data_IF_911008096821
#
_entry.id   IF_911008096821
#
_cell.length_a   1.000
_cell.length_b   1.000
_cell.length_c   1.000
_cell.angle_alpha   90.00
_cell.angle_beta   90.00
_cell.angle_gamma   90.00
#
_symmetry.space_group_name_H-M   'P 1'
#
loop_
_entity.id
_entity.type
_entity.pdbx_description
1 polymer ?
#
# COMPACT_ATOMS: atom_id res chain seq x y z
N UNK A 1 24.71 -0.96 3.37
CA UNK A 1 25.55 -1.72 2.00
C UNK A 1 24.98 -0.46 0.70
N UNK A 2 25.72 -0.32 -0.13
CA UNK A 2 25.14 0.83 -1.22
C UNK A 2 24.71 -0.07 -2.16
N UNK A 3 23.32 -0.21 -2.94
CA UNK A 3 22.87 -1.22 -4.13
C UNK A 3 23.80 -0.70 -5.46
N UNK A 4 24.19 -1.86 -5.64
CA UNK A 4 25.20 -1.61 -7.24
C UNK A 4 23.68 -1.60 -8.31
N UNK A 5 23.54 0.07 -9.12
CA UNK A 5 22.67 -0.32 -10.19
C UNK A 5 22.74 -1.37 -11.54
N UNK A 6 22.25 -2.10 -11.38
CA UNK A 6 21.74 -3.22 -12.46
C UNK A 6 20.59 -3.15 -13.27
N UNK A 7 21.14 -3.18 -14.63
CA UNK A 7 20.18 -3.73 -16.09
C UNK A 7 18.78 -4.62 -15.73
N UNK A 8 18.35 -4.55 -16.54
CA UNK A 8 17.00 -5.93 -16.85
C UNK A 8 17.50 -7.30 -17.02
N UNK A 9 18.71 -7.45 -17.49
CA UNK A 9 19.31 -8.32 -17.76
C UNK A 9 20.09 -8.58 -16.23
N UNK A 10 20.41 -7.85 -15.27
CA UNK A 10 20.94 -7.86 -13.82
C UNK A 10 22.17 -7.58 -14.00
N UNK A 11 22.94 -7.06 -15.42
CA UNK A 11 24.37 -6.90 -15.39
C UNK A 11 24.62 -5.10 -14.47
N UNK A 12 25.68 -5.31 -13.92
CA UNK A 12 26.18 -4.46 -13.44
C UNK A 12 26.33 -2.79 -14.22
N UNK A 13 25.76 -1.92 -14.00
CA UNK A 13 25.51 -0.52 -14.68
C UNK A 13 25.93 0.62 -13.76
N UNK A 14 26.84 1.57 -14.17
CA UNK A 14 27.67 2.81 -13.81
C UNK A 14 25.80 3.42 -13.21
N UNK A 15 25.94 3.73 -12.07
CA UNK A 15 24.47 4.77 -11.42
C UNK A 15 24.83 6.44 -11.52
N UNK A 16 23.96 6.94 -12.24
CA UNK A 16 24.20 8.03 -12.85
C UNK A 16 23.66 8.96 -12.15
N UNK A 17 23.06 8.60 -10.97
CA UNK A 17 22.30 9.23 -9.67
C UNK A 17 20.90 9.74 -10.36
N UNK A 18 20.80 9.44 -11.50
CA UNK A 18 19.25 10.34 -12.09
C UNK A 18 18.13 9.34 -12.72
N UNK A 19 16.81 9.68 -12.64
CA UNK A 19 15.99 8.85 -13.07
C UNK A 19 15.75 8.89 -14.73
N UNK A 20 16.22 7.30 -15.07
CA UNK A 20 15.85 7.23 -16.82
C UNK A 20 14.56 7.07 -16.89
N UNK A 21 13.54 6.92 -16.30
CA UNK A 21 12.04 6.94 -16.82
C UNK A 21 11.42 8.84 -16.89
N UNK A 22 11.23 9.11 -17.80
CA UNK A 22 10.83 10.78 -18.05
C UNK A 22 9.51 11.03 -17.46
N UNK A 23 8.50 9.98 -17.71
CA UNK A 23 7.51 9.84 -16.97
C UNK A 23 7.27 9.77 -15.42
N UNK A 24 8.08 9.46 -14.74
CA UNK A 24 8.19 9.59 -13.05
C UNK A 24 9.10 11.29 -13.02
N UNK A 25 9.41 12.12 -14.00
CA UNK A 25 9.71 13.44 -13.72
C UNK A 25 8.71 14.58 -13.88
N UNK A 26 8.04 15.16 -13.02
CA UNK A 26 7.42 16.42 -13.26
C UNK A 26 8.34 17.64 -13.88
N UNK A 27 7.33 18.04 -14.60
CA UNK A 27 7.68 19.41 -15.98
C UNK A 27 7.19 20.30 -15.28
N UNK A 28 7.36 21.38 -15.01
CA UNK A 28 6.37 22.32 -14.82
C UNK A 28 5.69 22.84 -15.91
N UNK A 29 4.25 23.12 -15.50
CA UNK A 29 3.85 23.64 -16.87
C UNK A 29 3.47 22.26 -17.74
N UNK A 30 3.59 21.20 -17.62
CA UNK A 30 3.19 20.27 -18.29
C UNK A 30 1.91 20.11 -18.66
N UNK A 31 1.19 19.38 -19.43
CA UNK A 31 0.01 18.95 -19.95
C UNK A 31 -0.33 17.62 -19.70
N UNK A 32 0.20 17.04 -19.74
CA UNK A 32 0.21 15.17 -19.42
C UNK A 32 0.17 15.29 -18.13
N UNK A 33 -0.72 14.37 -17.93
CA UNK A 33 -1.37 13.85 -16.33
C UNK A 33 0.09 13.14 -15.69
N UNK A 34 0.24 13.52 -13.96
CA UNK A 34 1.27 13.16 -13.92
C UNK A 34 0.96 12.45 -12.54
N UNK A 35 1.41 11.01 -12.56
CA UNK A 35 0.97 10.20 -11.29
C UNK A 35 1.68 10.34 -9.85
N UNK A 36 1.51 10.31 -9.07
CA UNK A 36 1.87 10.51 -7.49
C UNK A 36 1.80 9.07 -6.72
N UNK A 37 2.53 8.36 -6.31
CA UNK A 37 2.16 7.05 -6.42
C UNK A 37 1.86 6.89 -4.15
N UNK A 38 1.04 6.45 -3.59
CA UNK A 38 0.89 6.33 -2.03
C UNK A 38 2.26 7.05 -1.91
N UNK A 39 3.36 5.64 -2.07
CA UNK A 39 4.47 6.30 -1.24
C UNK A 39 4.98 7.49 -1.57
N UNK A 40 4.88 7.88 -2.96
CA UNK A 40 5.43 9.24 -3.10
C UNK A 40 4.95 10.32 -2.40
N UNK A 41 3.39 10.22 -2.09
CA UNK A 41 3.10 11.11 -1.24
C UNK A 41 3.22 11.04 0.23
N UNK A 42 3.34 10.57 0.84
CA UNK A 42 4.02 9.90 2.15
C UNK A 42 5.43 10.43 1.86
N UNK A 43 6.49 10.37 0.96
CA UNK A 43 7.56 11.38 0.75
C UNK A 43 7.41 12.58 0.61
N UNK A 44 6.62 13.30 -0.08
CA UNK A 44 6.15 14.61 0.01
C UNK A 44 5.78 14.92 1.53
N UNK A 45 5.14 14.38 2.19
CA UNK A 45 4.55 14.81 3.53
C UNK A 45 5.84 14.86 4.14
N UNK A 46 6.47 13.89 4.33
CA UNK A 46 7.88 13.43 4.96
C UNK A 46 9.28 14.21 4.97
N UNK A 47 9.54 14.57 3.25
CA UNK A 47 10.28 15.33 3.18
C UNK A 47 10.33 16.54 1.80
N UNK A 48 9.61 17.48 1.81
CA UNK A 48 9.09 18.33 0.42
C UNK A 48 10.13 18.25 -0.60
N UNK A 49 11.49 18.73 0.38
CA UNK A 49 12.65 19.11 -0.43
C UNK A 49 12.88 17.96 -1.22
N UNK A 50 12.85 16.35 -0.70
CA UNK A 50 13.42 15.09 -1.04
C UNK A 50 12.65 14.79 -1.64
N UNK A 51 11.34 15.12 -2.02
CA UNK A 51 10.17 14.66 -3.36
C UNK A 51 10.58 15.39 -4.35
N UNK A 52 11.16 17.17 -4.46
CA UNK A 52 11.21 17.91 -5.11
C UNK A 52 12.66 17.85 -6.02
N UNK A 53 13.25 16.99 -5.00
CA UNK A 53 14.58 16.34 -5.95
C UNK A 53 14.49 15.20 -7.17
N UNK A 54 13.76 14.04 -6.54
CA UNK A 54 13.26 12.91 -6.81
C UNK A 54 12.59 13.17 -8.19
N UNK A 55 11.05 14.01 -7.67
CA UNK A 55 10.13 14.05 -8.47
C UNK A 55 10.31 15.24 -9.67
N UNK A 56 11.13 16.14 -8.96
CA UNK A 56 11.45 17.50 -10.66
C UNK A 56 12.49 17.63 -10.82
N UNK A 57 13.49 17.29 -9.99
CA UNK A 57 15.00 17.40 -10.53
C UNK A 57 15.38 16.21 -10.99
N UNK A 58 14.80 15.09 -10.76
CA UNK A 58 15.29 13.81 -11.39
C UNK A 58 16.46 12.95 -10.55
N UNK A 59 16.41 12.62 -9.56
CA UNK A 59 17.68 12.66 -8.53
C UNK A 59 16.90 11.15 -7.86
N UNK A 60 17.63 10.19 -8.33
CA UNK A 60 17.28 8.66 -7.86
C UNK A 60 17.67 8.12 -6.38
N UNK A 61 16.91 7.78 -6.07
CA UNK A 61 17.14 6.91 -4.42
C UNK A 61 18.24 6.19 -4.24
N UNK A 62 18.71 5.86 -3.60
CA UNK A 62 19.43 4.31 -3.33
C UNK A 62 18.81 3.25 -3.40
N UNK A 63 18.43 2.30 -4.07
CA UNK A 63 17.58 1.14 -3.23
C UNK A 63 17.51 0.31 -2.52
N UNK A 64 16.33 -0.22 -1.71
CA UNK A 64 16.24 -0.97 -0.69
C UNK A 64 16.16 -2.45 -1.10
N UNK A 65 16.72 -3.69 -0.49
CA UNK A 65 16.68 -4.79 -0.33
C UNK A 65 15.63 -4.91 -0.52
N UNK A 66 14.18 -5.81 -1.27
CA UNK A 66 13.11 -6.57 -1.38
C UNK A 66 12.61 -7.16 -0.01
N UNK A 67 11.71 -7.29 0.35
CA UNK A 67 11.15 -7.89 2.02
C UNK A 67 10.48 -9.40 1.26
N UNK A 68 11.04 -9.84 1.10
CA UNK A 68 10.53 -11.36 0.26
C UNK A 68 9.66 -12.27 1.39
N UNK A 69 10.08 -12.35 2.54
CA UNK A 69 8.81 -13.25 3.59
C UNK A 69 7.88 -12.28 3.62
N UNK A 70 7.42 -11.06 3.46
CA UNK A 70 6.44 -10.03 3.66
C UNK A 70 5.31 -10.51 2.70
N UNK A 71 5.75 -10.59 1.35
CA UNK A 71 5.12 -10.36 0.21
C UNK A 71 4.64 -12.10 0.14
N UNK A 72 5.53 -13.25 0.16
CA UNK A 72 4.60 -14.62 0.05
C UNK A 72 3.51 -14.56 1.28
N UNK A 73 3.82 -14.33 2.43
CA UNK A 73 2.50 -13.95 3.40
C UNK A 73 1.59 -13.19 2.84
N UNK A 74 1.65 -12.22 2.47
CA UNK A 74 0.28 -11.37 1.92
C UNK A 74 -0.05 -12.12 1.10
N UNK A 75 0.86 -12.51 -0.24
CA UNK A 75 -0.31 -13.79 -1.54
C UNK A 75 -1.11 -14.79 -1.01
N UNK A 76 -0.20 -15.18 0.09
CA UNK A 76 -1.17 -16.65 1.35
C UNK A 76 -2.85 -15.85 1.60
N UNK A 77 -2.47 -15.19 2.49
CA UNK A 77 -3.88 -13.86 2.93
C UNK A 77 -4.61 -13.54 1.67
N UNK A 78 -4.18 -13.16 0.83
CA UNK A 78 -5.12 -12.62 -0.19
C UNK A 78 -5.65 -14.10 -1.14
N UNK A 79 -5.08 -14.98 -1.09
CA UNK A 79 -5.52 -16.21 -1.88
C UNK A 79 -7.15 -17.13 -0.99
N UNK A 80 -6.06 -16.60 0.79
CA UNK A 80 -7.57 -17.17 1.61
C UNK A 80 -8.84 -15.78 1.31
N UNK A 81 -8.49 -14.99 1.14
CA UNK A 81 -9.66 -13.48 1.28
C UNK A 81 -10.66 -13.99 0.13
N UNK A 82 -9.58 -14.38 -1.04
CA UNK A 82 -10.14 -14.39 -2.17
C UNK A 82 -11.22 -15.68 -2.25
N UNK A 83 -10.80 -16.56 -1.18
CA UNK A 83 -12.46 -17.75 -1.32
C UNK A 83 -13.09 -17.13 -0.84
N UNK A 84 -13.03 -16.60 0.40
CA UNK A 84 -14.04 -15.91 0.86
C UNK A 84 -15.37 -14.79 0.37
N UNK A 85 -14.62 -14.24 -0.81
CA UNK A 85 -14.51 -13.14 -1.77
C UNK A 85 -15.59 -13.85 -2.50
N UNK A 86 -15.36 -15.00 -2.97
CA UNK A 86 -16.15 -15.30 -4.12
C UNK A 86 -17.37 -16.00 -3.41
N UNK A 87 -17.34 -16.11 -2.46
CA UNK A 87 -18.25 -16.79 -1.18
C UNK A 87 -19.35 -15.82 -0.55
N UNK A 88 -19.06 -14.86 -0.70
CA UNK A 88 -19.73 -13.88 0.17
C UNK A 88 -19.87 -13.97 1.76
N UNK A 89 -18.89 -14.68 2.42
CA UNK A 89 -18.86 -15.04 3.80
C UNK A 89 -17.85 -14.43 4.33
N UNK A 90 -17.83 -14.50 5.71
CA UNK A 90 -16.55 -13.85 6.75
C UNK A 90 -15.71 -14.88 6.60
N UNK A 91 -14.22 -14.43 6.61
CA UNK A 91 -13.38 -15.08 7.24
C UNK A 91 -13.44 -15.66 8.56
N UNK A 92 -12.27 -16.50 8.31
CA UNK A 92 -12.30 -17.17 10.01
C UNK A 92 -11.63 -16.19 10.83
N UNK A 93 -10.43 -15.38 10.52
CA UNK A 93 -10.15 -14.73 11.27
C UNK A 93 -10.98 -13.37 12.11
N UNK A 94 -12.05 -13.06 10.93
CA UNK A 94 -13.28 -12.11 11.63
C UNK A 94 -14.26 -12.97 12.87
N UNK A 95 -14.08 -14.22 12.69
CA UNK A 95 -15.10 -14.94 13.53
C UNK A 95 -14.30 -15.03 14.89
N UNK A 96 -12.83 -14.95 14.76
CA UNK A 96 -12.30 -14.98 15.94
C UNK A 96 -12.38 -13.74 16.82
N UNK A 97 -12.51 -12.65 16.16
CA UNK A 97 -12.65 -11.38 16.28
C UNK A 97 -13.59 -10.39 16.62
N UNK A 98 -15.15 -11.67 16.78
CA UNK A 98 -16.42 -11.09 16.68
C UNK A 98 -16.69 -9.97 15.86
N UNK A 99 -16.22 -10.22 14.59
CA UNK A 99 -15.99 -9.43 13.38
C UNK A 99 -17.17 -9.83 11.86
N UNK A 100 -17.75 -11.11 12.37
CA UNK A 100 -18.59 -11.58 11.49
C UNK A 100 -19.87 -10.62 10.29
N UNK A 101 -19.71 -9.32 10.93
CA UNK A 101 -20.69 -8.67 10.12
C UNK A 101 -19.62 -8.11 8.80
N UNK A 102 -18.01 -8.32 8.98
CA UNK A 102 -17.28 -8.19 7.68
C UNK A 102 -17.08 -9.41 6.99
N UNK A 103 -17.40 -8.90 4.99
CA UNK A 103 -16.64 -9.97 4.42
C UNK A 103 -15.80 -9.15 3.24
N UNK A 104 -15.14 -9.79 2.67
CA UNK A 104 -14.15 -9.27 1.47
C UNK A 104 -15.09 -8.61 0.64
N UNK A 105 -14.78 -7.62 0.11
CA UNK A 105 -15.35 -6.54 -0.74
C UNK A 105 -15.64 -7.17 -2.19
N UNK A 106 -16.63 -7.56 -3.00
CA UNK A 106 -16.86 -7.86 -4.13
C UNK A 106 -16.54 -6.38 -5.23
N UNK A 107 -15.91 -6.77 -5.92
CA UNK A 107 -16.35 -5.73 -7.06
C UNK A 107 -15.26 -5.94 -8.40
N UNK A 108 -15.85 -5.76 -9.55
CA UNK A 108 -15.24 -6.07 -11.11
C UNK A 108 -14.12 -5.81 -11.53
N UNK A 109 -13.30 -4.50 -10.49
CA UNK A 109 -11.94 -3.97 -10.34
C UNK A 109 -11.01 -4.56 -9.78
N UNK A 110 -11.99 -5.27 -8.35
CA UNK A 110 -10.82 -5.29 -7.15
C UNK A 110 -9.34 -5.92 -7.06
N UNK A 111 -9.22 -6.82 -8.20
CA UNK A 111 -7.83 -7.06 -8.50
C UNK A 111 -6.86 -5.98 -9.15
N UNK A 112 -7.45 -5.06 -9.73
CA UNK A 112 -6.86 -3.82 -10.39
C UNK A 112 -6.54 -3.25 -9.12
N UNK A 113 -7.11 -2.76 -8.37
CA UNK A 113 -6.59 -2.01 -7.01
C UNK A 113 -5.95 -2.74 -6.42
N UNK A 114 -6.21 -4.12 -6.37
CA UNK A 114 -5.05 -4.77 -5.70
C UNK A 114 -3.34 -4.37 -6.40
N UNK A 115 -3.13 -4.45 -7.67
CA UNK A 115 -1.99 -4.34 -8.54
C UNK A 115 -1.46 -3.14 -8.20
N UNK A 116 -0.75 -2.90 -7.50
CA UNK A 116 0.42 -1.80 -6.98
C UNK A 116 0.79 -1.67 -8.02
N UNK A 117 1.36 -2.24 -8.64
CA UNK A 117 2.71 -1.47 -9.59
C UNK A 117 2.05 -1.27 -11.37
N UNK A 118 1.30 -1.95 -11.67
CA UNK A 118 0.26 -1.16 -13.27
C UNK A 118 -1.09 -0.91 -12.63
N UNK A 119 -1.68 -1.07 -11.72
CA UNK A 119 -2.62 -0.45 -11.87
C UNK A 119 -2.94 0.31 -10.69
N UNK A 120 -4.03 -0.48 -9.35
CA UNK A 120 -4.24 0.48 -8.06
C UNK A 120 -5.47 1.31 -8.11
N UNK A 121 -6.01 1.27 -7.02
CA UNK A 121 -7.17 3.18 -7.34
C UNK A 121 -6.26 4.20 -7.44
N UNK A 122 -7.14 5.09 -8.62
CA UNK A 122 -6.50 5.89 -9.16
C UNK A 122 -7.69 7.09 -8.95
N UNK A 123 -7.16 8.41 -8.79
CA UNK A 123 -8.12 9.59 -9.22
C UNK A 123 -7.44 10.53 -9.07
N UNK A 124 -8.02 11.53 -9.97
CA UNK A 124 -7.18 12.76 -10.17
C UNK A 124 -7.95 13.85 -9.05
N UNK A 125 -6.86 14.57 -9.07
CA UNK A 125 -7.13 15.62 -7.71
C UNK A 125 -7.72 16.97 -9.00
N UNK A 126 -8.96 17.40 -8.16
CA UNK A 126 -9.26 18.47 -8.35
C UNK A 126 -9.07 18.37 -10.01
N UNK A 127 -9.25 19.65 -10.68
CA UNK A 127 -8.87 20.21 -11.99
C UNK A 127 -7.30 20.29 -12.21
N UNK A 128 -6.42 19.53 -11.71
CA UNK A 128 -5.41 19.42 -11.95
C UNK A 128 -4.82 18.60 -12.60
N UNK A 129 -3.59 18.56 -13.00
CA UNK A 129 -3.16 17.38 -13.95
C UNK A 129 -2.60 16.14 -13.12
N UNK A 130 -2.63 16.39 -11.91
CA UNK A 130 -1.64 14.95 -10.94
C UNK A 130 -3.15 13.99 -10.56
N UNK A 131 -2.67 12.85 -10.65
CA UNK A 131 -2.96 11.31 -10.48
C UNK A 131 -2.64 10.90 -9.03
N UNK A 132 -3.26 10.93 -8.22
CA UNK A 132 -2.88 10.04 -7.12
C UNK A 132 -3.69 8.40 -6.98
N UNK A 133 -2.51 7.87 -6.82
CA UNK A 133 -3.00 6.51 -6.94
C UNK A 133 -2.01 5.20 -5.99
N UNK A 134 -2.77 4.10 -5.53
CA UNK A 134 -2.41 3.46 -4.61
C UNK A 134 -2.72 1.82 -4.57
N UNK A 135 -2.13 0.67 -4.57
CA UNK A 135 -3.18 -0.24 -4.71
C UNK A 135 -2.86 -0.73 -2.90
N UNK A 136 -4.26 -0.97 -2.80
CA UNK A 136 -4.50 -1.64 -1.45
C UNK A 136 -4.30 -2.75 -1.38
N UNK A 137 -4.34 -3.80 -0.42
CA UNK A 137 -3.95 -4.80 -0.37
C UNK A 137 -5.32 -5.38 0.10
N UNK A 138 -6.44 -5.16 1.01
CA UNK A 138 -7.58 -5.61 0.08
C UNK A 138 -8.42 -4.32 0.84
N UNK A 139 -9.95 -4.73 0.24
CA UNK A 139 -11.15 -4.08 1.04
C UNK A 139 -12.20 -5.08 1.04
N UNK A 140 -12.69 -4.68 2.84
CA UNK A 140 -13.99 -5.34 2.99
C UNK A 140 -15.64 -4.60 3.25
N UNK A 141 -15.84 -5.21 3.51
CA UNK A 141 -17.74 -4.51 3.23
C UNK A 141 -17.86 -4.84 4.43
N UNK A 142 -18.40 -4.00 5.65
CA UNK A 142 -19.58 -3.76 6.63
C UNK A 142 -20.83 -4.30 6.53
N UNK A 143 -21.05 -5.68 6.24
CA UNK A 143 -22.84 -5.61 5.94
C UNK A 143 -24.13 -5.35 7.00
N UNK A 144 -23.58 -4.09 7.66
CA UNK A 144 -24.74 -3.51 8.68
C UNK A 144 -24.95 -2.13 8.17
N UNK A 145 -23.93 -1.04 7.44
CA UNK A 145 -24.06 -0.52 6.72
C UNK A 145 -23.32 -0.38 5.57
N UNK A 146 -23.17 -1.07 4.80
CA UNK A 146 -22.54 -1.25 3.39
C UNK A 146 -21.32 -0.60 3.51
N UNK A 147 -20.93 0.10 3.91
CA UNK A 147 -19.38 0.85 4.18
C UNK A 147 -18.07 0.04 3.79
N UNK A 148 -17.23 0.42 3.69
CA UNK A 148 -16.00 -0.03 2.53
C UNK A 148 -15.00 0.06 3.89
N UNK A 149 -13.99 -1.17 3.92
CA UNK A 149 -13.09 -1.28 4.95
C UNK A 149 -11.90 -1.21 4.90
N UNK A 150 -11.45 -0.33 4.56
CA UNK A 150 -9.82 -0.65 4.09
C UNK A 150 -8.96 -2.18 4.96
N UNK A 151 -8.20 -2.78 4.00
CA UNK A 151 -7.47 -3.60 4.76
C UNK A 151 -6.06 -3.37 4.45
N UNK A 152 -5.39 -3.47 5.68
CA UNK A 152 -3.58 -3.71 4.99
C UNK A 152 -2.88 -5.09 5.64
N UNK A 153 -1.88 -5.64 5.32
CA UNK A 153 -1.80 -6.82 5.16
C UNK A 153 -0.10 -6.39 6.00
N UNK A 154 0.02 -6.69 7.09
CA UNK A 154 1.31 -6.49 7.60
C UNK A 154 1.77 -7.54 8.58
N UNK A 155 2.82 -7.97 8.12
CA UNK A 155 3.87 -9.44 8.48
C UNK A 155 4.99 -8.94 9.56
N UNK A 156 5.30 -9.29 10.63
CA UNK A 156 6.31 -9.01 11.56
C UNK A 156 6.81 -9.94 11.91
N UNK A 157 7.76 -9.99 12.44
CA UNK A 157 8.78 -11.17 13.21
C UNK A 157 8.90 -10.11 14.41
N UNK A 158 8.20 -10.61 15.67
CA UNK A 158 8.36 -9.84 16.84
C UNK A 158 8.27 -11.24 17.99
N UNK A 159 9.20 -11.19 19.15
CA UNK A 159 9.55 -11.94 20.44
C UNK A 159 8.40 -11.44 21.13
N UNK A 160 7.99 -10.82 21.50
CA UNK A 160 6.78 -10.51 22.21
C UNK A 160 5.19 -10.18 21.82
N UNK A 161 4.23 -10.42 22.67
CA UNK A 161 2.71 -10.28 21.97
C UNK A 161 2.93 -8.72 21.60
N UNK A 162 2.13 -8.26 20.10
CA UNK A 162 1.96 -6.91 20.04
C UNK A 162 0.91 -6.70 20.80
N UNK A 163 0.63 -5.20 21.34
CA UNK A 163 0.01 -4.73 21.96
C UNK A 163 -0.48 -3.36 20.74
N UNK A 164 -1.69 -3.73 20.38
CA UNK A 164 -2.56 -2.21 19.00
C UNK A 164 -2.33 -0.79 19.45
N UNK A 165 -2.44 -0.76 20.98
CA UNK A 165 -2.36 0.50 21.09
C UNK A 165 -0.70 1.03 20.95
N UNK A 166 0.27 0.32 21.70
CA UNK A 166 1.68 0.48 21.51
C UNK A 166 2.25 0.38 19.97
N UNK A 167 1.60 -0.45 19.24
CA UNK A 167 1.93 -0.09 17.68
C UNK A 167 1.34 0.66 16.89
N UNK A 168 0.03 1.46 17.34
CA UNK A 168 -0.29 2.22 16.26
C UNK A 168 0.66 4.07 16.87
N UNK A 169 1.05 3.57 17.89
CA UNK A 169 1.42 4.87 18.55
C UNK A 169 3.40 5.05 18.01
N UNK A 170 3.93 4.07 17.84
CA UNK A 170 5.30 3.73 17.41
C UNK A 170 5.24 4.62 15.93
N UNK A 171 6.32 5.91 16.26
CA UNK A 171 7.03 6.81 14.94
C UNK A 171 6.59 6.73 13.97
N UNK A 172 7.76 4.71 13.96
CA UNK A 172 7.93 4.08 12.73
C UNK A 172 6.26 3.90 11.91
N UNK A 173 5.63 3.83 13.01
CA UNK A 173 4.27 3.28 12.06
C UNK A 173 3.58 4.45 12.02
N UNK A 174 3.75 5.78 11.77
CA UNK A 174 2.71 6.76 11.61
C UNK A 174 2.43 6.68 9.89
N UNK A 175 3.11 6.29 9.14
CA UNK A 175 3.54 5.91 7.53
C UNK A 175 2.42 5.00 7.03
N UNK A 176 1.88 4.01 8.22
CA UNK A 176 0.38 3.00 7.70
C UNK A 176 -0.66 3.83 8.28
N UNK A 177 -0.70 5.13 9.21
CA UNK A 177 -1.69 5.45 9.43
C UNK A 177 -2.16 6.51 7.99
N UNK A 178 -1.66 7.21 7.34
CA UNK A 178 -1.45 7.98 6.25
C UNK A 178 -1.70 6.80 4.91
N UNK A 179 -1.15 5.71 5.15
CA UNK A 179 -1.49 4.88 3.92
C UNK A 179 -2.70 4.58 3.67
N UNK A 180 -3.46 4.31 4.77
CA UNK A 180 -5.02 4.16 4.80
C UNK A 180 -5.84 5.26 4.84
N UNK A 181 -5.61 6.70 5.84
CA UNK A 181 -6.26 7.85 4.98
C UNK A 181 -6.38 8.25 3.93
N UNK A 182 -5.02 8.02 2.92
CA UNK A 182 -4.60 8.02 1.87
C UNK A 182 -5.61 6.75 0.55
N UNK A 183 -5.99 6.19 0.87
CA UNK A 183 -6.96 4.91 0.42
C UNK A 183 -8.08 5.33 0.47
N UNK A 184 -8.64 5.19 1.93
CA UNK A 184 -9.81 6.13 1.95
C UNK A 184 -10.39 7.61 1.42
N UNK A 185 -9.30 8.63 1.03
CA UNK A 185 -9.72 9.52 0.27
C UNK A 185 -9.79 9.10 -1.09
N UNK A 186 -9.05 7.77 -1.80
CA UNK A 186 -9.24 7.62 -3.22
C UNK A 186 -10.72 7.06 -3.27
N UNK A 187 -10.77 5.73 -2.76
CA UNK A 187 -11.98 5.39 -2.36
C UNK A 187 -13.37 6.03 -2.52
N UNK A 188 -13.71 7.29 -1.22
CA UNK A 188 -13.94 8.52 -1.16
C UNK A 188 -14.84 9.45 -2.67
N UNK A 189 -13.49 9.19 -3.44
CA UNK A 189 -13.02 9.83 -4.45
C UNK A 189 -13.79 9.33 -5.46
N UNK A 190 -13.50 8.04 -5.27
CA UNK A 190 -14.42 7.01 -6.61
C UNK A 190 -15.83 6.97 -6.24
N UNK A 191 -16.19 7.60 -5.26
CA UNK A 191 -17.84 7.37 -4.68
C UNK A 191 -18.81 6.22 -3.70
N UNK A 192 -17.47 5.64 -3.37
CA UNK A 192 -17.74 4.65 -2.08
C UNK A 192 -17.91 5.15 -0.95
N UNK A 193 -18.88 4.74 -0.15
CA UNK A 193 -18.52 5.35 1.42
C UNK A 193 -17.78 4.25 1.83
N UNK A 194 -16.52 4.91 2.83
CA UNK A 194 -15.43 4.55 3.51
C UNK A 194 -15.98 4.38 5.21
N UNK A 195 -15.63 3.54 5.74
CA UNK A 195 -15.95 3.29 6.74
C UNK A 195 -14.01 4.42 7.72
N UNK A 196 -14.36 5.10 8.67
CA UNK A 196 -13.83 5.55 9.76
C UNK A 196 -12.89 4.57 10.17
N UNK A 197 -13.21 3.61 10.14
CA UNK A 197 -12.64 2.00 11.12
C UNK A 197 -11.40 1.29 9.91
N UNK A 198 -10.36 1.02 10.28
CA UNK A 198 -9.81 0.90 9.02
C UNK A 198 -9.17 -0.47 9.84
N UNK A 199 -8.62 -1.69 9.15
CA UNK A 199 -7.90 -2.50 9.58
C UNK A 199 -6.44 -3.12 9.62
N UNK A 200 -5.36 -3.41 10.27
CA UNK A 200 -4.77 -3.69 9.87
C UNK A 200 -4.62 -5.25 10.96
N UNK A 201 -4.07 -6.26 9.65
CA UNK A 201 -3.77 -7.41 9.91
C UNK A 201 -2.68 -7.73 10.42
N UNK A 202 -2.32 -8.46 11.42
CA UNK A 202 -0.83 -8.54 12.20
C UNK A 202 -1.04 -10.22 12.17
N UNK A 203 0.29 -10.50 11.32
CA UNK A 203 0.55 -12.32 11.77
C UNK A 203 2.24 -12.02 12.28
N UNK A 204 1.91 -11.98 13.60
CA UNK A 204 3.43 -12.60 13.82
C UNK A 204 3.80 -13.95 13.60
N UNK A 205 4.57 -14.21 12.79
CA UNK A 205 5.31 -15.50 12.58
C UNK A 205 6.21 -15.65 13.60
N UNK A 206 5.95 -17.27 14.21
CA UNK A 206 6.87 -17.71 15.39
C UNK A 206 7.71 -17.63 15.01
N UNK A 207 8.76 -17.20 15.43
CA UNK A 207 10.27 -16.98 15.57
C UNK A 207 10.84 -18.13 16.17
N UNK A 208 11.39 -19.35 15.54
CA UNK A 208 11.82 -21.22 16.23
C UNK A 208 12.91 -20.42 16.53
N UNK A 209 12.84 -20.62 17.59
CA UNK A 209 14.02 -20.87 18.30
C UNK A 209 14.03 -22.39 18.85
N UNK A 210 14.79 -22.96 17.56
CA UNK A 210 15.17 -23.95 18.05
C UNK A 210 16.16 -24.52 17.40
N UNK A 211 17.44 -24.21 17.93
CA UNK A 211 18.81 -25.14 17.51
C UNK A 211 19.45 -25.62 18.70
#
# INVERSE_FOLDING_TARGET
>A
MIDLKRNSKKELVTAKGLRSRQSSIYFPNQVNDFKVSRSKFNDFLTCRRCFYLDRVKGLDSPGTPGWTLNETTDLLLKKEFDICRKKQIPHEIFKKHNLNYLIPFQHEDIDKWRDSLHHGLSIRYQSSNIILSGGVDDIWQDTRDDRLVIADYKSQANNRPLDAKTYLEDPYHQGYKIQMDFYGYLLSEMGFQVSETVSYTHLTLPTNREV
#
